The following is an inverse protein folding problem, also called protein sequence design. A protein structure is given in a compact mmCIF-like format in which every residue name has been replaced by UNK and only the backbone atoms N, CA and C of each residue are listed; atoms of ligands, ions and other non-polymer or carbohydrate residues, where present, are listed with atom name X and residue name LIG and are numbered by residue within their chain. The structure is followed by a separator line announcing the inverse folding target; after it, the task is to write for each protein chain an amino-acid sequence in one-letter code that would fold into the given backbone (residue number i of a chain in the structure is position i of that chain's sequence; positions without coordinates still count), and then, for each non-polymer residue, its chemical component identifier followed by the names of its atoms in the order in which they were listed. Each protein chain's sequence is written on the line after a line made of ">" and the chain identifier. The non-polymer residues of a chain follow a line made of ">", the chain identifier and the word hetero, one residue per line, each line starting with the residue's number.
data_IF_113880824839
#
_entry.id   IF_113880824839
#
_cell.length_a   1.000
_cell.length_b   1.000
_cell.length_c   1.000
_cell.angle_alpha   90.00
_cell.angle_beta   90.00
_cell.angle_gamma   90.00
#
_symmetry.space_group_name_H-M   'P 1'
#
loop_
_entity.id
_entity.type
_entity.pdbx_description
1 polymer ?
#
# COMPACT_ATOMS: atom_id res chain seq x y z
N UNK A 1 -41.18 -47.29 47.20
CA UNK A 1 -39.70 -48.10 46.92
C UNK A 1 -39.73 -48.45 46.04
N UNK A 2 -39.20 -47.43 45.69
CA UNK A 2 -37.64 -46.92 45.45
C UNK A 2 -36.35 -47.39 44.50
N UNK A 3 -35.65 -46.66 43.44
CA UNK A 3 -34.30 -47.08 43.25
C UNK A 3 -34.68 -47.13 41.71
N UNK A 4 -33.76 -46.44 40.90
CA UNK A 4 -32.87 -45.22 41.26
C UNK A 4 -32.38 -44.80 39.70
N UNK A 5 -32.60 -43.65 39.10
CA UNK A 5 -32.27 -42.96 37.77
C UNK A 5 -31.03 -42.18 38.44
N UNK A 6 -30.11 -42.31 37.95
CA UNK A 6 -28.49 -42.42 38.64
C UNK A 6 -27.73 -41.55 36.71
N UNK A 7 -28.47 -40.69 36.28
CA UNK A 7 -27.53 -39.92 35.34
C UNK A 7 -26.32 -39.41 35.84
N UNK A 8 -25.75 -39.04 35.18
CA UNK A 8 -24.20 -38.15 35.61
C UNK A 8 -24.51 -36.95 35.27
N UNK A 9 -24.59 -35.98 36.02
CA UNK A 9 -24.14 -34.42 35.37
C UNK A 9 -23.28 -34.26 34.63
N UNK A 10 -22.94 -34.03 33.08
CA UNK A 10 -22.07 -33.56 32.18
C UNK A 10 -21.57 -32.53 32.01
N UNK A 11 -20.48 -31.87 33.39
CA UNK A 11 -19.74 -31.44 33.50
C UNK A 11 -19.85 -30.06 31.85
N UNK A 12 -20.31 -28.58 31.64
CA UNK A 12 -20.16 -28.30 30.72
C UNK A 12 -18.84 -27.72 30.89
N UNK A 13 -18.27 -27.83 29.89
CA UNK A 13 -16.55 -27.39 30.09
C UNK A 13 -16.51 -26.22 29.06
N UNK A 14 -16.96 -25.27 29.41
CA UNK A 14 -17.07 -23.64 29.22
C UNK A 14 -15.43 -23.79 28.77
N UNK A 15 -14.93 -23.81 27.37
CA UNK A 15 -13.66 -23.89 26.75
C UNK A 15 -13.70 -22.19 26.67
N UNK A 16 -13.45 -21.54 27.60
CA UNK A 16 -13.21 -20.05 27.88
C UNK A 16 -12.52 -19.75 26.55
N UNK A 17 -13.34 -19.23 25.46
CA UNK A 17 -12.23 -18.47 24.52
C UNK A 17 -11.99 -17.12 24.60
N UNK A 18 -10.80 -16.91 24.79
CA UNK A 18 -10.25 -15.59 24.83
C UNK A 18 -11.10 -14.63 23.95
N UNK A 19 -11.84 -13.63 24.64
CA UNK A 19 -12.83 -12.60 24.08
C UNK A 19 -11.45 -11.86 23.34
N UNK A 20 -10.99 -11.80 21.90
CA UNK A 20 -10.26 -10.73 21.27
C UNK A 20 -10.76 -9.35 21.36
N UNK A 21 -10.27 -8.43 22.36
CA UNK A 21 -11.15 -7.53 22.38
C UNK A 21 -11.02 -6.27 21.16
N UNK A 22 -11.78 -6.56 19.77
CA UNK A 22 -11.63 -5.39 18.68
C UNK A 22 -11.54 -4.05 18.88
N UNK A 23 -10.71 -3.11 18.51
CA UNK A 23 -10.36 -1.32 18.95
C UNK A 23 -10.45 -1.40 17.84
N UNK A 24 -11.46 -0.09 17.80
CA UNK A 24 -11.36 0.76 16.36
C UNK A 24 -9.79 1.07 15.92
N UNK A 25 -9.73 1.38 14.95
CA UNK A 25 -8.49 1.68 14.19
C UNK A 25 -7.87 3.07 14.84
N UNK A 26 -6.14 3.22 15.04
CA UNK A 26 -5.81 4.48 15.19
C UNK A 26 -5.92 5.40 14.47
N UNK A 27 -5.55 7.00 14.16
CA UNK A 27 -5.71 7.93 13.13
C UNK A 27 -4.13 7.42 12.24
N UNK A 28 -3.59 7.34 13.17
CA UNK A 28 -2.05 6.57 12.22
C UNK A 28 -2.41 5.48 11.68
N UNK A 29 -3.04 4.30 12.09
CA UNK A 29 -3.45 3.11 11.51
C UNK A 29 -4.16 3.55 10.20
N UNK A 30 -5.23 4.56 10.19
CA UNK A 30 -6.01 4.59 9.05
C UNK A 30 -5.34 5.20 8.05
N UNK A 31 -4.19 6.26 8.37
CA UNK A 31 -3.34 6.75 7.65
C UNK A 31 -2.77 6.08 6.83
N UNK A 32 -1.72 5.44 7.49
CA UNK A 32 -1.28 4.50 6.60
C UNK A 32 -2.20 3.33 5.69
N UNK A 33 -3.53 3.01 6.27
CA UNK A 33 -4.28 2.29 5.30
C UNK A 33 -4.95 3.04 4.02
N UNK A 34 -4.70 4.67 4.01
CA UNK A 34 -4.94 5.26 2.81
C UNK A 34 -3.86 5.20 2.29
N UNK A 35 -2.67 5.81 2.99
CA UNK A 35 -1.29 5.22 1.89
C UNK A 35 -1.54 3.64 1.19
N UNK A 36 -1.69 3.04 1.47
CA UNK A 36 -1.65 1.62 0.86
C UNK A 36 -2.60 1.65 0.01
N UNK A 37 -4.17 2.08 0.35
CA UNK A 37 -4.52 2.35 -1.11
C UNK A 37 -4.34 3.29 -2.31
N UNK A 38 -3.52 4.07 -1.93
CA UNK A 38 -3.13 5.12 -3.37
C UNK A 38 -1.99 4.20 -3.74
N UNK A 39 -0.96 3.34 -2.90
CA UNK A 39 -0.21 2.56 -3.99
C UNK A 39 -0.57 1.27 -4.59
N UNK A 40 -1.53 0.63 -3.74
CA UNK A 40 -2.55 0.01 -4.93
C UNK A 40 -2.97 0.43 -5.94
N UNK A 41 -3.73 1.70 -6.13
CA UNK A 41 -4.44 2.15 -7.11
C UNK A 41 -3.35 2.65 -8.08
N UNK A 42 -2.17 3.27 -7.64
CA UNK A 42 -1.05 3.78 -8.65
C UNK A 42 -0.34 2.61 -9.33
N UNK A 43 0.11 1.72 -8.64
CA UNK A 43 0.50 0.22 -9.40
C UNK A 43 -0.27 -0.71 -10.59
N UNK A 44 -1.61 -0.80 -9.72
CA UNK A 44 -2.68 -1.38 -10.60
C UNK A 44 -3.18 -0.49 -11.87
N UNK A 45 -3.63 0.44 -11.83
CA UNK A 45 -3.75 1.11 -12.95
C UNK A 45 -2.85 1.73 -14.10
N UNK A 46 -1.58 1.72 -14.05
CA UNK A 46 -0.68 1.93 -14.53
C UNK A 46 0.65 0.86 -15.25
N UNK A 47 0.11 -0.59 -14.53
CA UNK A 47 0.92 -1.31 -14.69
C UNK A 47 0.68 -1.76 -15.91
N UNK A 48 1.79 -2.37 -17.04
CA UNK A 48 1.43 -2.68 -18.51
C UNK A 48 1.42 -1.47 -19.04
N UNK A 49 0.93 -0.15 -18.84
CA UNK A 49 1.18 0.92 -20.17
C UNK A 49 2.00 1.22 -20.75
N UNK A 50 2.35 0.80 -22.19
CA UNK A 50 3.15 1.52 -23.08
C UNK A 50 3.86 2.62 -22.49
N UNK A 51 4.85 2.25 -22.66
CA UNK A 51 6.26 3.54 -22.09
C UNK A 51 7.66 3.82 -23.26
N UNK A 52 8.12 5.04 -23.08
CA UNK A 52 9.41 4.85 -23.80
C UNK A 52 9.91 5.96 -22.88
N UNK A 53 11.26 6.89 -23.28
CA UNK A 53 12.09 7.58 -22.58
C UNK A 53 11.22 8.87 -22.80
N UNK A 54 10.66 9.15 -24.14
CA UNK A 54 10.22 10.24 -24.41
C UNK A 54 8.94 10.49 -23.93
N UNK A 55 8.12 9.79 -23.72
CA UNK A 55 6.89 9.15 -23.11
C UNK A 55 6.73 9.83 -21.69
N UNK A 56 7.99 9.21 -20.74
CA UNK A 56 8.28 8.47 -19.72
C UNK A 56 8.00 9.95 -19.13
N UNK A 57 8.20 11.45 -18.82
CA UNK A 57 8.04 12.04 -18.45
C UNK A 57 6.59 12.44 -17.94
N UNK A 58 5.81 12.35 -19.48
CA UNK A 58 4.24 13.19 -19.32
C UNK A 58 3.33 11.71 -18.56
N UNK A 59 3.52 10.61 -18.38
CA UNK A 59 3.07 9.79 -17.84
C UNK A 59 3.22 9.40 -16.41
N UNK A 60 5.17 9.95 -15.77
CA UNK A 60 5.00 10.13 -14.65
C UNK A 60 3.68 10.94 -14.11
N UNK A 61 3.80 12.35 -14.96
CA UNK A 61 3.00 14.03 -14.58
C UNK A 61 1.37 13.22 -14.05
N UNK A 62 0.81 12.33 -15.70
CA UNK A 62 -0.42 11.97 -15.20
C UNK A 62 -0.52 11.17 -14.29
N UNK A 63 -0.07 10.08 -13.63
CA UNK A 63 0.41 9.42 -12.35
C UNK A 63 0.07 9.72 -11.50
N UNK A 64 0.91 11.09 -11.42
CA UNK A 64 1.35 12.22 -10.10
C UNK A 64 0.16 12.64 -9.92
N UNK A 65 -0.58 13.59 -11.09
CA UNK A 65 -2.01 14.15 -11.03
C UNK A 65 -3.34 12.72 -10.78
N UNK A 66 -3.21 12.29 -10.97
CA UNK A 66 -3.92 11.45 -10.79
C UNK A 66 -4.44 10.62 -9.41
N UNK A 67 -3.55 10.83 -8.55
CA UNK A 67 -3.35 9.96 -7.52
C UNK A 67 -3.01 10.86 -6.49
N UNK A 68 -2.73 12.08 -6.63
CA UNK A 68 -3.21 13.31 -5.49
C UNK A 68 -4.67 13.92 -6.00
N UNK A 69 -5.24 13.73 -6.76
CA UNK A 69 -6.54 13.78 -6.55
C UNK A 69 -7.51 12.62 -6.40
N UNK A 70 -6.90 12.21 -5.07
CA UNK A 70 -7.39 10.82 -4.18
C UNK A 70 -7.55 11.58 -2.78
N UNK A 71 -8.63 11.70 -1.86
CA UNK A 71 -8.80 12.36 -0.59
C UNK A 71 -7.36 11.78 0.12
N UNK A 72 -6.81 12.95 0.91
CA UNK A 72 -5.94 12.73 2.09
C UNK A 72 -4.44 12.54 1.22
N UNK A 73 -4.28 12.97 -0.06
CA UNK A 73 -2.97 12.89 -0.69
C UNK A 73 -2.66 14.30 -0.40
N UNK A 74 -1.31 13.93 0.11
CA UNK A 74 -0.58 15.48 -0.03
C UNK A 74 0.25 15.97 -1.10
N UNK A 75 0.81 14.91 -1.19
CA UNK A 75 2.07 14.96 -2.38
C UNK A 75 2.13 13.64 -2.94
N UNK A 76 2.75 13.78 -4.06
CA UNK A 76 3.11 12.59 -5.21
C UNK A 76 4.10 12.41 -6.19
N UNK A 77 5.05 12.24 -5.98
CA UNK A 77 6.56 12.21 -6.99
C UNK A 77 6.59 10.43 -7.46
N UNK A 78 6.33 10.92 -9.08
CA UNK A 78 6.85 9.46 -9.48
C UNK A 78 7.89 9.98 -10.60
N UNK A 79 9.14 9.02 -10.99
CA UNK A 79 10.05 9.12 -11.36
C UNK A 79 9.99 7.95 -11.94
N UNK A 80 10.09 8.03 -13.33
CA UNK A 80 10.38 6.89 -14.22
C UNK A 80 11.77 6.85 -14.91
N UNK A 81 12.45 6.04 -14.63
CA UNK A 81 13.54 5.32 -14.55
C UNK A 81 14.12 5.10 -16.19
N UNK A 82 14.32 6.08 -17.24
CA UNK A 82 14.71 6.27 -18.13
C UNK A 82 16.13 5.91 -19.16
N UNK A 83 16.95 5.76 -17.79
CA UNK A 83 18.10 4.58 -17.94
C UNK A 83 17.92 3.36 -18.21
N UNK A 84 16.66 3.07 -17.17
CA UNK A 84 16.39 1.81 -17.19
C UNK A 84 15.44 1.54 -18.58
N UNK A 85 14.81 1.98 -19.10
CA UNK A 85 14.13 1.97 -20.04
C UNK A 85 15.27 2.09 -21.32
N UNK A 86 15.88 2.65 -21.53
CA UNK A 86 17.07 2.77 -22.69
C UNK A 86 17.89 1.76 -22.75
N UNK A 87 18.12 0.85 -21.47
CA UNK A 87 18.84 -0.63 -21.44
C UNK A 87 17.93 -1.58 -21.75
N UNK A 88 16.70 -1.68 -21.38
CA UNK A 88 15.79 -2.38 -21.68
C UNK A 88 15.56 -2.43 -23.27
N UNK A 89 15.64 -1.17 -23.96
CA UNK A 89 14.93 -1.19 -25.17
C UNK A 89 16.07 -1.09 -26.19
N UNK A 90 17.42 -1.61 -25.91
CA UNK A 90 18.67 -1.36 -26.64
C UNK A 90 18.74 -2.66 -27.19
N UNK A 91 18.14 -3.46 -27.31
CA UNK A 91 18.21 -5.14 -27.66
C UNK A 91 17.01 -5.24 -28.08
N UNK A 92 15.89 -4.14 -28.04
CA UNK A 92 14.30 -4.87 -28.51
C UNK A 92 13.92 -4.59 -29.99
N UNK A 93 13.06 -4.97 -30.01
CA UNK A 93 12.30 -4.89 -31.58
C UNK A 93 11.49 -3.30 -31.82
N UNK A 94 11.32 -3.21 -31.08
CA UNK A 94 10.03 -1.91 -30.77
C UNK A 94 10.61 -0.67 -29.72
N UNK A 95 10.40 0.19 -29.97
CA UNK A 95 10.45 1.77 -29.25
C UNK A 95 10.43 1.73 -27.69
N UNK A 96 9.58 0.71 -27.27
CA UNK A 96 8.74 0.98 -25.88
C UNK A 96 8.93 -0.38 -25.59
N UNK A 97 8.38 -0.37 -24.08
CA UNK A 97 8.37 -1.41 -23.29
C UNK A 97 6.89 -0.97 -22.25
N UNK A 98 6.37 -2.28 -21.77
CA UNK A 98 5.45 -2.24 -21.01
C UNK A 98 5.95 -1.30 -19.17
N UNK A 99 5.19 -0.50 -18.97
CA UNK A 99 5.54 0.09 -17.46
C UNK A 99 5.41 -0.69 -16.24
N UNK A 100 6.50 -1.01 -15.48
CA UNK A 100 6.30 -2.44 -14.55
C UNK A 100 7.20 -1.57 -13.06
N UNK A 101 7.02 -2.19 -12.05
CA UNK A 101 7.66 -1.56 -10.79
C UNK A 101 9.41 -1.41 -10.92
N UNK A 102 9.64 -2.55 -12.10
CA UNK A 102 11.05 -2.18 -12.13
C UNK A 102 12.14 -0.73 -12.55
N UNK A 103 10.93 0.49 -13.12
CA UNK A 103 10.81 1.54 -13.85
C UNK A 103 10.68 2.74 -13.07
N UNK A 104 9.76 2.05 -12.09
CA UNK A 104 9.18 3.24 -11.16
C UNK A 104 10.14 3.69 -9.70
N UNK A 105 9.94 4.81 -9.43
CA UNK A 105 10.48 5.04 -8.02
C UNK A 105 9.49 6.37 -7.63
N UNK A 106 8.95 5.77 -6.45
CA UNK A 106 7.74 6.57 -6.54
C UNK A 106 7.70 6.88 -4.78
N UNK A 107 7.27 8.30 -4.78
CA UNK A 107 6.66 8.58 -3.27
C UNK A 107 5.63 8.78 -2.87
N UNK A 108 4.96 8.89 -1.77
CA UNK A 108 3.97 9.14 -1.73
C UNK A 108 3.24 9.79 -0.38
N UNK A 109 3.33 11.10 0.09
CA UNK A 109 2.62 11.62 1.49
C UNK A 109 1.06 11.69 1.71
N UNK A 110 0.70 11.18 2.55
CA UNK A 110 -0.92 10.70 3.35
C UNK A 110 -0.75 11.87 4.47
N UNK A 111 -1.70 12.82 4.57
CA UNK A 111 -2.01 13.60 5.70
C UNK A 111 -3.63 13.06 6.13
N UNK A 112 -3.78 12.45 7.15
CA UNK A 112 -5.13 11.55 7.65
C UNK A 112 -5.52 12.28 9.08
N UNK A 113 -6.10 13.85 9.49
CA UNK A 113 -6.41 14.39 10.61
C UNK A 113 -5.10 14.42 11.85
N UNK A 114 -4.20 15.05 10.86
CA UNK A 114 -2.34 15.71 11.06
C UNK A 114 -1.36 14.62 11.42
N UNK A 115 -2.38 13.15 11.01
CA UNK A 115 -1.12 11.96 10.84
C UNK A 115 -0.85 12.00 9.47
N UNK A 116 0.88 12.56 9.47
CA UNK A 116 1.68 12.38 8.13
C UNK A 116 2.43 11.41 7.86
N UNK A 117 1.58 10.03 6.49
CA UNK A 117 2.43 8.82 6.82
C UNK A 117 3.44 9.23 5.02
N UNK A 118 4.48 8.87 5.32
CA UNK A 118 5.62 8.90 3.90
C UNK A 118 6.35 7.43 3.32
N UNK A 119 5.47 7.54 2.46
CA UNK A 119 5.44 6.02 2.06
C UNK A 119 6.44 6.09 0.57
N UNK A 120 7.18 4.58 0.48
CA UNK A 120 8.05 5.16 -0.71
C UNK A 120 8.15 3.71 -1.74
N UNK A 121 7.95 3.93 -2.97
CA UNK A 121 8.47 2.51 -3.67
C UNK A 121 9.83 2.84 -4.83
N UNK A 122 10.16 2.03 -4.47
CA UNK A 122 12.05 1.25 -5.16
C UNK A 122 12.14 0.24 -5.34
N UNK A 123 13.29 0.05 -6.46
CA UNK A 123 14.35 -1.31 -5.93
C UNK A 123 14.66 -1.85 -5.03
N UNK A 124 14.84 -2.25 -4.49
CA UNK A 124 15.36 -3.10 -3.45
C UNK A 124 15.44 -4.70 -3.34
N UNK A 125 16.69 -4.97 -3.41
CA UNK A 125 17.45 -6.64 -3.64
C UNK A 125 16.94 -7.52 -5.02
N UNK A 126 16.51 -6.61 -5.68
CA UNK A 126 15.76 -6.79 -7.62
C UNK A 126 14.02 -7.17 -6.91
N UNK A 127 13.68 -6.65 -6.22
CA UNK A 127 12.33 -6.53 -5.92
C UNK A 127 11.64 -4.79 -6.00
N UNK A 128 10.78 -4.25 -6.56
CA UNK A 128 9.72 -3.50 -6.26
C UNK A 128 9.71 -3.09 -5.03
N UNK A 129 9.81 -2.85 -3.98
CA UNK A 129 9.11 -2.72 -2.56
C UNK A 129 8.79 -1.21 -2.62
N UNK A 130 7.53 -1.73 -1.79
CA UNK A 130 6.50 -0.77 -1.12
C UNK A 130 6.92 -0.50 0.49
N UNK A 131 7.26 0.62 0.68
CA UNK A 131 7.38 0.50 2.52
C UNK A 131 6.96 2.01 2.81
N UNK A 132 6.39 1.57 4.24
CA UNK A 132 6.13 2.98 5.13
C UNK A 132 7.78 3.56 5.15
N UNK A 133 8.08 4.72 5.23
CA UNK A 133 9.14 5.49 5.69
C UNK A 133 8.95 6.33 6.55
N UNK A 134 7.94 6.88 7.28
CA UNK A 134 7.71 7.31 8.37
C UNK A 134 6.10 7.73 8.77
N UNK A 135 5.81 7.77 9.86
CA UNK A 135 4.66 8.04 10.59
C UNK A 135 5.19 9.10 10.98
N UNK A 136 4.32 10.33 11.63
CA UNK A 136 4.23 11.42 12.22
C UNK A 136 2.88 12.11 12.43
N UNK A 137 2.70 12.76 13.60
CA UNK A 137 1.60 12.73 14.13
C UNK A 137 1.37 12.36 16.05
N UNK A 138 0.34 13.16 16.26
CA UNK A 138 0.29 13.22 17.86
C UNK A 138 -1.40 12.08 17.75
N UNK A 139 -1.78 11.37 18.44
CA UNK A 139 -2.99 11.24 18.83
C UNK A 139 -3.25 11.80 19.61
N UNK A 140 -4.91 12.48 19.94
CA UNK A 140 -5.30 13.27 21.29
C UNK A 140 -5.57 12.05 22.44
N UNK A 141 -4.12 12.69 23.02
CA UNK A 141 -3.90 11.99 23.96
C UNK A 141 -2.52 11.47 24.67
N UNK A 142 -1.45 11.92 23.74
CA UNK A 142 0.16 11.49 23.75
C UNK A 142 0.92 12.86 24.37
#
# INVERSE_FOLDING_TARGET
>A
MSESDDEPESADSETATASTATTAPTTAETACFEAGIKFGTLYHQFAGTPVSPDSAPSLARAMEDSIENQPHCVDVTVDVRTDALDSELAGSAADYTELTGRFLEVEIVVDYEGHEVVTQMAMEDGYPLMKVVSVSGRDAGD
#
